data_IF_711654124048
#
_entry.id   IF_711654124048
#
_cell.length_a   1.000
_cell.length_b   1.000
_cell.length_c   1.000
_cell.angle_alpha   90.00
_cell.angle_beta   90.00
_cell.angle_gamma   90.00
#
_symmetry.space_group_name_H-M   'P 1'
#
loop_
_entity.id
_entity.type
_entity.pdbx_description
1 polymer ?
#
# COMPACT_ATOMS: atom_id res chain seq x y z
N UNK A 1 14.78 -30.58 -49.84
CA UNK A 1 14.26 -28.71 -50.15
C UNK A 1 13.32 -29.64 -51.21
N UNK A 2 12.47 -28.85 -51.21
CA UNK A 2 11.59 -28.23 -50.16
C UNK A 2 9.70 -28.45 -50.78
N UNK A 3 9.21 -27.85 -49.32
CA UNK A 3 7.44 -28.02 -49.25
C UNK A 3 7.18 -26.44 -49.69
N UNK A 4 6.12 -26.29 -50.80
CA UNK A 4 5.22 -25.33 -51.05
C UNK A 4 3.77 -24.97 -50.01
N UNK A 5 4.25 -23.94 -49.53
CA UNK A 5 2.96 -23.03 -48.60
C UNK A 5 2.21 -22.78 -49.24
N UNK A 6 0.52 -23.29 -48.73
CA UNK A 6 -0.48 -22.75 -49.82
C UNK A 6 -0.64 -21.61 -48.28
N UNK A 7 -0.97 -20.23 -48.46
CA UNK A 7 -1.88 -19.25 -48.28
C UNK A 7 -3.05 -18.82 -48.82
N UNK A 8 -4.18 -18.79 -48.12
CA UNK A 8 -5.08 -17.85 -48.80
C UNK A 8 -6.73 -18.73 -48.59
N UNK A 9 -7.85 -17.99 -48.17
CA UNK A 9 -9.14 -18.02 -48.39
C UNK A 9 -9.61 -16.79 -47.17
N UNK A 10 -9.44 -15.39 -46.66
CA UNK A 10 -10.31 -14.54 -47.19
C UNK A 10 -11.73 -14.64 -46.53
N UNK A 11 -11.78 -12.79 -46.48
CA UNK A 11 -13.15 -12.10 -45.71
C UNK A 11 -14.13 -12.92 -44.98
N UNK A 12 -14.47 -11.97 -43.92
CA UNK A 12 -14.55 -10.44 -43.99
C UNK A 12 -16.29 -10.85 -44.00
N UNK A 13 -17.39 -10.16 -42.75
CA UNK A 13 -18.50 -9.56 -42.99
C UNK A 13 -19.72 -10.52 -42.57
N UNK A 14 -20.45 -9.70 -41.12
CA UNK A 14 -22.19 -9.66 -40.75
C UNK A 14 -22.30 -10.11 -39.44
N UNK A 15 -22.86 -9.09 -38.82
CA UNK A 15 -23.69 -9.30 -37.66
C UNK A 15 -24.87 -10.54 -37.86
N UNK A 16 -25.22 -10.63 -36.35
CA UNK A 16 -26.41 -11.65 -35.95
C UNK A 16 -26.69 -11.62 -34.42
N UNK A 17 -28.00 -10.08 -34.36
CA UNK A 17 -28.26 -9.48 -33.19
C UNK A 17 -29.38 -10.34 -33.25
N UNK A 18 -29.56 -11.80 -32.30
CA UNK A 18 -30.76 -12.29 -31.52
C UNK A 18 -30.45 -12.58 -30.08
N UNK A 19 -31.89 -11.17 -29.75
CA UNK A 19 -32.61 -12.00 -28.38
C UNK A 19 -32.27 -11.55 -27.64
N UNK A 20 -32.21 -10.35 -27.25
CA UNK A 20 -32.65 -10.24 -25.37
C UNK A 20 -34.00 -10.69 -24.92
N UNK A 21 -34.51 -11.79 -24.40
CA UNK A 21 -35.37 -11.06 -22.93
C UNK A 21 -35.13 -10.53 -21.88
N UNK A 22 -35.54 -9.41 -21.42
CA UNK A 22 -35.43 -8.61 -20.23
C UNK A 22 -36.20 -9.71 -19.45
N UNK A 23 -35.30 -9.73 -18.14
CA UNK A 23 -35.70 -10.18 -16.75
C UNK A 23 -35.27 -11.62 -16.25
N UNK A 24 -34.44 -11.60 -15.95
CA UNK A 24 -34.18 -12.23 -14.34
C UNK A 24 -33.05 -11.36 -13.79
N UNK A 25 -33.64 -10.76 -13.10
CA UNK A 25 -33.72 -10.27 -11.72
C UNK A 25 -32.18 -11.08 -11.16
N UNK A 26 -31.41 -10.14 -10.62
CA UNK A 26 -30.12 -9.94 -9.61
C UNK A 26 -30.47 -10.82 -8.67
N UNK A 27 -29.38 -11.70 -8.51
CA UNK A 27 -28.75 -11.05 -7.17
C UNK A 27 -27.70 -10.94 -7.22
N UNK A 28 -26.81 -10.31 -8.53
CA UNK A 28 -25.45 -9.10 -8.25
C UNK A 28 -26.02 -8.33 -7.03
N UNK A 29 -25.81 -9.39 -5.89
CA UNK A 29 -25.76 -8.96 -4.45
C UNK A 29 -24.95 -9.60 -3.06
N UNK A 30 -24.54 -10.95 -3.25
CA UNK A 30 -24.01 -11.49 -2.24
C UNK A 30 -22.57 -12.24 -2.77
N UNK A 31 -21.77 -11.69 -3.22
CA UNK A 31 -20.61 -11.94 -3.38
C UNK A 31 -19.20 -10.91 -3.12
N UNK A 32 -19.80 -9.71 -2.58
CA UNK A 32 -18.52 -8.47 -2.26
C UNK A 32 -18.62 -7.70 -1.40
N UNK A 33 -20.04 -8.39 -0.41
CA UNK A 33 -19.75 -7.59 1.09
C UNK A 33 -19.73 -8.89 2.02
N UNK A 34 -17.94 -8.84 2.25
CA UNK A 34 -17.48 -9.09 3.03
C UNK A 34 -15.90 -9.05 3.73
N UNK A 35 -15.32 -7.78 3.03
CA UNK A 35 -13.87 -7.61 2.79
C UNK A 35 -13.60 -6.00 2.37
N UNK A 36 -14.59 -5.37 3.45
CA UNK A 36 -14.33 -3.68 3.57
C UNK A 36 -12.85 -3.80 4.26
N UNK A 37 -11.96 -3.67 4.24
CA UNK A 37 -10.41 -3.11 4.95
C UNK A 37 -10.67 -1.87 5.20
N UNK A 38 -11.87 -1.19 6.40
CA UNK A 38 -11.87 0.14 7.07
C UNK A 38 -10.72 0.24 7.54
N UNK A 39 -10.44 1.16 7.23
CA UNK A 39 -8.90 1.95 6.87
C UNK A 39 -8.50 2.26 7.91
N UNK A 40 -8.48 1.69 9.34
CA UNK A 40 -7.61 2.06 10.28
C UNK A 40 -6.28 1.76 10.14
N UNK A 41 -5.41 2.37 10.63
CA UNK A 41 -4.22 2.45 10.20
C UNK A 41 -3.39 1.46 10.80
N UNK A 42 -4.01 -0.16 11.12
CA UNK A 42 -3.21 -1.07 11.71
C UNK A 42 -1.96 -1.33 11.14
N UNK A 43 -0.64 -1.62 12.45
CA UNK A 43 0.19 -2.43 11.66
C UNK A 43 -0.04 -4.13 11.52
N UNK A 44 0.63 -4.88 10.19
CA UNK A 44 -0.14 -6.23 10.65
C UNK A 44 1.38 -6.64 11.36
N UNK A 45 0.86 -8.23 12.14
CA UNK A 45 1.74 -8.42 12.85
C UNK A 45 2.84 -9.21 12.15
N UNK A 46 3.89 -8.96 13.00
CA UNK A 46 5.30 -9.51 12.38
C UNK A 46 4.97 -11.27 11.87
N UNK A 47 4.11 -11.84 12.15
CA UNK A 47 4.05 -13.31 11.86
C UNK A 47 3.68 -13.15 10.16
N UNK A 48 2.37 -12.44 10.24
CA UNK A 48 2.01 -12.10 8.36
C UNK A 48 2.91 -11.60 8.04
N UNK A 49 3.73 -11.00 8.21
CA UNK A 49 4.56 -10.14 7.59
C UNK A 49 5.73 -11.15 6.85
N UNK A 50 6.44 -11.88 8.01
CA UNK A 50 6.88 -13.04 7.52
C UNK A 50 6.15 -13.99 6.27
N UNK A 51 5.20 -14.64 6.52
CA UNK A 51 4.57 -15.85 6.18
C UNK A 51 4.14 -14.88 4.82
N UNK A 52 4.03 -13.71 3.97
CA UNK A 52 3.95 -12.82 2.81
C UNK A 52 5.49 -13.35 2.49
N UNK A 53 6.64 -13.00 2.98
CA UNK A 53 7.88 -13.22 2.65
C UNK A 53 7.88 -14.87 1.99
N UNK A 54 7.59 -15.54 2.86
CA UNK A 54 7.98 -16.93 2.87
C UNK A 54 6.92 -17.48 1.54
N UNK A 55 5.83 -17.11 1.55
CA UNK A 55 5.14 -17.46 0.48
C UNK A 55 5.54 -16.85 -0.82
N UNK A 56 5.93 -15.72 -1.06
CA UNK A 56 6.65 -14.71 -1.91
C UNK A 56 7.79 -15.39 -2.73
N UNK A 57 9.09 -16.08 -1.58
CA UNK A 57 10.39 -16.72 -1.66
C UNK A 57 9.63 -18.68 -2.34
N UNK A 58 8.34 -18.84 -2.17
CA UNK A 58 7.97 -20.19 -2.61
C UNK A 58 7.34 -19.85 -4.06
N UNK A 59 7.52 -18.50 -4.81
CA UNK A 59 7.04 -18.13 -6.16
C UNK A 59 5.68 -17.88 -6.10
N UNK A 60 4.62 -17.77 -5.28
CA UNK A 60 3.77 -17.17 -5.15
C UNK A 60 3.03 -16.06 -5.56
N UNK A 61 1.94 -15.56 -6.37
CA UNK A 61 1.62 -14.40 -7.18
C UNK A 61 0.78 -13.57 -6.46
N UNK A 62 1.09 -12.35 -6.10
CA UNK A 62 1.07 -11.23 -5.13
C UNK A 62 -0.47 -11.14 -4.78
N UNK A 63 -1.38 -12.00 -5.72
CA UNK A 63 -3.38 -12.28 -5.83
C UNK A 63 -2.60 -12.67 -5.05
N UNK A 64 -2.42 -14.02 -5.09
CA UNK A 64 -2.74 -15.22 -4.36
C UNK A 64 -2.59 -15.18 -2.99
N UNK A 65 -1.30 -14.59 -2.80
CA UNK A 65 -0.89 -14.61 -1.07
C UNK A 65 -2.27 -13.71 -0.67
N UNK A 66 -2.55 -12.62 -1.40
CA UNK A 66 -3.48 -11.19 -0.89
C UNK A 66 -5.11 -12.05 -0.58
N UNK A 67 -5.60 -13.49 -1.25
CA UNK A 67 -6.45 -13.91 -1.06
C UNK A 67 -6.09 -14.99 0.04
N UNK A 68 -5.35 -15.62 0.22
CA UNK A 68 -5.02 -16.37 1.05
C UNK A 68 -4.96 -16.03 2.66
N UNK A 69 -3.94 -14.86 2.36
CA UNK A 69 -4.37 -14.10 4.09
C UNK A 69 -5.80 -13.14 4.23
N UNK A 70 -6.53 -12.87 3.20
CA UNK A 70 -7.57 -11.76 3.28
C UNK A 70 -7.30 -10.58 3.36
N UNK A 71 -5.75 -10.52 2.92
CA UNK A 71 -5.21 -8.83 3.04
C UNK A 71 -5.03 -8.37 1.44
N UNK A 72 -5.13 -6.85 1.27
CA UNK A 72 -5.17 -6.63 0.17
C UNK A 72 -3.64 -6.80 -0.81
N UNK A 73 -3.86 -6.42 -1.98
CA UNK A 73 -2.36 -6.92 -2.82
C UNK A 73 -1.88 -5.47 -2.43
N UNK A 74 -2.10 -4.40 -2.50
CA UNK A 74 -1.38 -2.84 -1.98
C UNK A 74 -0.43 -3.32 -1.10
N UNK A 75 -1.03 -3.83 0.32
CA UNK A 75 -0.41 -3.95 1.41
C UNK A 75 0.79 -5.28 1.26
N UNK A 76 0.25 -6.21 0.40
CA UNK A 76 1.45 -7.08 0.18
C UNK A 76 2.62 -6.71 -0.61
N UNK A 77 1.96 -5.94 -1.80
CA UNK A 77 3.76 -5.24 -2.54
C UNK A 77 4.03 -4.31 -1.76
N UNK A 78 3.82 -3.36 -1.08
CA UNK A 78 4.26 -2.32 0.45
C UNK A 78 5.03 -3.35 1.16
N UNK A 79 4.68 -4.71 1.60
CA UNK A 79 6.06 -5.56 2.42
C UNK A 79 6.93 -6.00 1.68
N UNK A 80 6.56 -6.64 0.29
CA UNK A 80 7.59 -7.01 -0.63
C UNK A 80 8.24 -6.00 -0.70
N UNK A 81 8.11 -5.12 -1.02
CA UNK A 81 9.28 -3.65 -1.60
C UNK A 81 10.17 -3.30 -0.27
N UNK A 82 9.36 -3.32 1.07
CA UNK A 82 10.27 -2.73 2.50
C UNK A 82 11.01 -3.93 2.16
N UNK A 83 10.52 -5.35 2.20
CA UNK A 83 11.68 -6.65 2.27
C UNK A 83 12.61 -5.82 1.78
N UNK A 84 12.60 -5.77 -0.04
CA UNK A 84 13.98 -6.15 -0.89
C UNK A 84 14.74 -4.85 -0.40
N UNK A 85 14.37 -3.41 0.08
CA UNK A 85 14.95 -2.14 0.60
C UNK A 85 15.84 -2.70 2.16
N UNK A 86 14.91 -3.43 2.90
CA UNK A 86 15.58 -2.91 3.94
C UNK A 86 15.79 -4.63 5.08
N UNK A 87 15.76 -5.35 3.93
CA UNK A 87 16.00 -6.64 4.75
C UNK A 87 14.71 -7.44 5.85
N UNK A 88 13.98 -6.38 6.03
CA UNK A 88 13.22 -6.37 7.48
C UNK A 88 11.78 -6.62 6.92
N UNK A 89 10.94 -7.27 6.56
CA UNK A 89 9.41 -6.69 6.36
C UNK A 89 8.49 -6.46 7.14
N UNK A 90 8.93 -6.44 8.56
CA UNK A 90 7.70 -5.07 9.50
C UNK A 90 8.34 -3.84 9.59
N UNK A 91 7.64 -3.24 10.40
CA UNK A 91 7.37 -1.57 10.26
C UNK A 91 8.55 -1.27 11.73
N UNK A 92 9.64 -0.18 10.78
CA UNK A 92 10.49 0.67 11.56
C UNK A 92 9.88 1.50 12.25
N UNK A 93 10.39 1.71 13.70
CA UNK A 93 10.29 2.82 14.48
C UNK A 93 10.55 4.07 13.65
N UNK A 94 9.41 4.68 14.23
CA UNK A 94 10.13 6.59 13.37
C UNK A 94 10.88 7.15 14.11
N UNK A 95 12.17 7.84 13.85
CA UNK A 95 13.28 8.52 14.78
C UNK A 95 12.85 9.35 14.92
N UNK A 96 11.85 10.27 14.69
CA UNK A 96 10.89 11.62 15.22
C UNK A 96 12.11 12.20 14.23
N UNK A 97 12.05 14.13 14.80
CA UNK A 97 13.01 14.95 14.16
C UNK A 97 14.37 15.02 15.34
N UNK A 98 15.14 14.90 14.80
CA UNK A 98 16.47 14.89 15.55
C UNK A 98 15.95 16.39 16.37
N UNK A 99 16.43 16.68 17.77
CA UNK A 99 16.40 17.62 18.72
C UNK A 99 17.66 18.53 17.91
N UNK A 100 17.42 20.17 18.06
CA UNK A 100 18.15 20.88 17.54
C UNK A 100 18.58 22.10 18.57
N UNK A 101 17.97 21.78 19.79
CA UNK A 101 18.43 22.25 21.07
C UNK A 101 18.47 21.22 22.09
N UNK A 102 19.52 22.04 23.34
CA UNK A 102 19.19 21.00 24.48
C UNK A 102 18.72 21.43 25.27
N UNK A 103 18.45 20.28 26.63
CA UNK A 103 17.35 20.41 27.62
C UNK A 103 18.03 21.54 28.32
N UNK A 104 19.30 22.47 28.08
CA UNK A 104 19.81 23.77 28.88
C UNK A 104 19.16 25.26 28.26
N UNK A 105 19.43 25.34 26.95
CA UNK A 105 18.96 25.67 25.88
C UNK A 105 17.45 26.10 25.74
N UNK A 106 16.86 24.95 25.71
CA UNK A 106 15.10 24.88 26.00
C UNK A 106 14.56 25.48 27.50
N UNK A 107 15.39 25.34 28.90
CA UNK A 107 14.54 25.53 29.70
C UNK A 107 15.03 27.48 29.87
N UNK A 108 16.26 27.31 29.27
CA UNK A 108 16.70 28.72 28.87
C UNK A 108 15.61 29.69 28.38
N UNK A 109 15.26 29.28 27.44
CA UNK A 109 14.51 29.74 26.11
C UNK A 109 12.94 30.11 26.66
N UNK A 110 12.06 29.20 27.05
CA UNK A 110 10.99 28.61 28.20
C UNK A 110 11.51 30.15 29.20
N UNK A 111 11.98 30.58 30.09
CA UNK A 111 12.79 31.02 31.03
C UNK A 111 11.97 32.91 30.75
N UNK A 112 13.33 32.81 29.21
CA UNK A 112 13.35 34.10 28.50
C UNK A 112 12.02 34.53 28.14
N UNK A 113 11.28 33.22 27.29
CA UNK A 113 9.50 33.28 26.81
C UNK A 113 8.75 33.52 28.54
N UNK A 114 8.87 32.90 29.01
CA UNK A 114 8.00 33.59 30.31
C UNK A 114 7.89 34.84 30.83
N UNK A 115 9.61 35.17 30.59
CA UNK A 115 9.72 36.84 31.41
C UNK A 115 9.72 37.79 30.67
N UNK A 116 9.41 37.89 29.03
CA UNK A 116 9.26 38.45 28.27
C UNK A 116 8.33 38.27 27.21
N UNK A 117 7.17 38.23 27.49
CA UNK A 117 5.79 37.73 26.98
C UNK A 117 5.59 38.75 25.19
N UNK A 118 6.11 39.51 25.31
CA UNK A 118 6.26 40.05 23.87
C UNK A 118 7.45 39.82 23.24
N UNK A 119 8.38 39.12 23.50
CA UNK A 119 9.49 39.25 22.98
C UNK A 119 9.75 38.21 21.41
N UNK A 120 10.12 38.51 20.90
CA UNK A 120 9.82 37.33 19.16
C UNK A 120 10.80 36.12 19.26
N UNK A 121 10.81 35.29 18.20
CA UNK A 121 12.13 34.16 18.34
C UNK A 121 13.18 35.14 17.75
N UNK A 122 13.23 35.94 17.13
CA UNK A 122 14.97 36.89 16.84
C UNK A 122 15.50 37.31 17.57
N UNK A 123 14.60 37.79 18.72
CA UNK A 123 15.25 38.65 20.06
C UNK A 123 15.81 37.28 20.68
N UNK A 124 14.45 36.63 21.35
CA UNK A 124 14.89 35.41 22.11
C UNK A 124 16.44 34.65 21.63
N UNK A 125 16.38 34.67 20.50
CA UNK A 125 18.16 34.05 19.57
C UNK A 125 18.39 34.58 19.87
N UNK A 126 19.08 36.21 20.20
CA UNK A 126 20.05 37.00 20.06
C UNK A 126 20.59 37.68 21.71
N UNK A 127 19.12 36.87 22.45
CA UNK A 127 20.03 38.15 24.21
C UNK A 127 20.65 36.50 24.43
#
# INVERSE_FOLDING_TARGET
>A
MTLPFLTDKSASTTMVIKGCPLVSCVPLLLIFLDKVPVTMRRQLSAAICNRIVGMRQAGAKQNAIATALGITQGAVSKILKRHRQTGVPTHRPRSGRPRKTTVREDRYLHRLSRTGHTKTSTQLRNE
#
